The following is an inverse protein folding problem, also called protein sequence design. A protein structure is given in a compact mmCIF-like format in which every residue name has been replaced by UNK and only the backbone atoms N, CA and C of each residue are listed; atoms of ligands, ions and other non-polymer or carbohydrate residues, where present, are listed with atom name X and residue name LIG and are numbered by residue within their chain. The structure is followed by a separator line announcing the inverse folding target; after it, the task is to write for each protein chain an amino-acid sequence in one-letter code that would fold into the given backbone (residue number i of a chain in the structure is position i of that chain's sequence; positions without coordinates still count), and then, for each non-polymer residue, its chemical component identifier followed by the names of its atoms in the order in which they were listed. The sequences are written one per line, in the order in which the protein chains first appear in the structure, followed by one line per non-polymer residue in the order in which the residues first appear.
data_IF_461533979299
#
_entry.id   IF_461533979299
#
_cell.length_a   1.000
_cell.length_b   1.000
_cell.length_c   1.000
_cell.angle_alpha   90.00
_cell.angle_beta   90.00
_cell.angle_gamma   90.00
#
_symmetry.space_group_name_H-M   'P 1'
#
loop_
_entity.id
_entity.type
_entity.pdbx_description
1 polymer ?
#
# COMPACT_ATOMS: atom_id res chain seq x y z
N UNK A 1 48.22 15.41 -18.24
CA UNK A 1 47.69 13.65 -18.97
C UNK A 1 47.44 13.24 -17.22
N UNK A 2 48.23 13.35 -16.12
CA UNK A 2 47.72 12.57 -14.72
C UNK A 2 45.87 12.86 -14.59
N UNK A 3 45.96 14.25 -14.33
CA UNK A 3 44.73 14.72 -13.77
C UNK A 3 43.47 14.63 -14.72
N UNK A 4 43.45 14.33 -15.90
CA UNK A 4 42.88 14.03 -17.24
C UNK A 4 42.24 12.20 -16.63
N UNK A 5 43.10 11.40 -16.22
CA UNK A 5 42.85 10.07 -16.01
C UNK A 5 42.26 9.99 -14.88
N UNK A 6 42.07 10.39 -13.77
CA UNK A 6 42.03 10.43 -12.25
C UNK A 6 40.60 11.01 -12.41
N UNK A 7 40.31 11.92 -13.22
CA UNK A 7 38.91 12.61 -13.41
C UNK A 7 38.15 11.55 -13.97
N UNK A 8 38.23 10.75 -14.84
CA UNK A 8 37.70 9.80 -15.76
C UNK A 8 37.31 8.11 -15.20
N UNK A 9 38.31 8.24 -14.01
CA UNK A 9 38.13 6.78 -13.02
C UNK A 9 37.13 7.35 -12.42
N UNK A 10 37.45 8.50 -11.83
CA UNK A 10 35.91 9.06 -10.63
C UNK A 10 34.85 8.63 -11.25
N UNK A 11 34.43 9.12 -12.47
CA UNK A 11 33.60 9.46 -13.52
C UNK A 11 32.91 7.74 -13.68
N UNK A 12 33.43 6.86 -13.65
CA UNK A 12 33.66 5.73 -14.37
C UNK A 12 33.19 4.89 -12.97
N UNK A 13 33.45 5.16 -11.77
CA UNK A 13 33.09 4.42 -10.34
C UNK A 13 31.77 5.05 -10.14
N UNK A 14 31.52 6.50 -10.22
CA UNK A 14 30.22 7.05 -9.77
C UNK A 14 29.23 6.54 -10.72
N UNK A 15 29.45 6.16 -11.86
CA UNK A 15 28.38 6.02 -12.79
C UNK A 15 27.88 4.17 -12.38
N UNK A 16 29.31 3.77 -12.40
CA UNK A 16 29.32 2.04 -11.79
C UNK A 16 28.45 2.25 -10.12
N UNK A 17 28.92 2.85 -9.41
CA UNK A 17 27.88 2.74 -8.17
C UNK A 17 26.34 3.13 -8.39
N UNK A 18 26.20 4.13 -9.17
CA UNK A 18 24.78 5.06 -9.45
C UNK A 18 24.18 3.89 -10.15
N UNK A 19 24.79 2.97 -10.94
CA UNK A 19 23.58 1.62 -11.76
C UNK A 19 24.15 0.20 -10.59
N UNK A 20 24.43 0.29 -9.62
CA UNK A 20 24.41 -0.73 -9.39
C UNK A 20 23.70 -0.30 -7.46
N UNK A 21 23.49 0.61 -7.14
CA UNK A 21 22.14 1.04 -6.24
C UNK A 21 21.25 1.41 -6.93
N UNK A 22 20.31 0.53 -7.65
CA UNK A 22 18.88 0.92 -8.12
C UNK A 22 18.12 2.03 -7.29
N UNK A 23 18.45 3.58 -7.11
CA UNK A 23 17.80 3.82 -6.23
C UNK A 23 16.69 3.58 -5.53
N UNK A 24 16.13 3.02 -4.23
CA UNK A 24 15.01 3.42 -3.81
C UNK A 24 14.28 3.85 -3.84
N UNK A 25 13.79 4.55 -5.02
CA UNK A 25 12.97 5.44 -5.22
C UNK A 25 11.88 5.15 -4.96
N UNK A 26 11.26 4.84 -3.27
CA UNK A 26 10.31 4.80 -2.21
C UNK A 26 9.10 5.10 -3.19
N UNK A 27 8.72 4.24 -4.64
CA UNK A 27 7.51 4.40 -5.20
C UNK A 27 6.22 4.47 -3.94
N UNK A 28 6.17 5.61 -4.26
CA UNK A 28 4.69 6.32 -3.71
C UNK A 28 3.45 5.59 -5.38
N UNK A 29 2.86 4.47 -5.07
CA UNK A 29 2.23 4.19 -5.94
C UNK A 29 1.42 5.22 -6.41
N UNK A 30 1.42 6.24 -7.17
CA UNK A 30 0.02 7.39 -7.41
C UNK A 30 -0.59 5.79 -8.19
N UNK A 31 -1.49 5.93 -7.30
CA UNK A 31 -2.35 4.34 -8.09
C UNK A 31 -3.69 4.69 -8.50
N UNK A 32 -2.76 4.11 -10.24
CA UNK A 32 -3.65 3.98 -11.59
C UNK A 32 -4.97 3.03 -11.28
N UNK A 33 -6.25 3.78 -10.98
CA UNK A 33 -7.25 3.07 -11.04
C UNK A 33 -7.00 1.66 -9.55
N UNK A 34 -7.23 2.46 -7.95
CA UNK A 34 -6.85 1.28 -7.48
C UNK A 34 -8.08 0.84 -6.73
N UNK A 35 -8.43 -0.59 -6.41
CA UNK A 35 -9.55 -1.60 -6.22
C UNK A 35 -8.93 -1.72 -4.60
N UNK A 36 -9.88 -2.34 -4.09
CA UNK A 36 -9.57 -3.17 -2.59
C UNK A 36 -9.93 -4.46 -3.14
N UNK A 37 -9.75 -5.50 -2.76
CA UNK A 37 -10.19 -6.89 -2.89
C UNK A 37 -10.03 -7.37 -1.44
N UNK A 38 -11.02 -8.52 -1.02
CA UNK A 38 -11.48 -8.69 0.23
C UNK A 38 -11.67 -9.81 0.16
N UNK A 39 -10.82 -10.76 0.47
CA UNK A 39 -10.71 -12.57 0.72
C UNK A 39 -10.83 -12.90 1.72
N UNK A 40 -12.09 -13.36 2.17
CA UNK A 40 -12.91 -13.88 2.83
C UNK A 40 -11.93 -15.63 3.50
N UNK A 41 -11.77 -15.97 3.39
CA UNK A 41 -10.88 -17.65 3.25
C UNK A 41 -9.64 -17.01 4.09
N UNK A 42 -9.12 -15.98 3.27
CA UNK A 42 -7.86 -15.95 3.55
C UNK A 42 -7.63 -14.78 4.59
N UNK A 43 -8.54 -14.15 4.66
CA UNK A 43 -8.50 -13.02 5.93
C UNK A 43 -7.75 -12.19 5.39
N UNK A 44 -7.93 -11.35 4.06
CA UNK A 44 -7.02 -10.60 3.56
C UNK A 44 -7.51 -9.78 2.94
N UNK A 45 -7.27 -8.41 3.21
CA UNK A 45 -7.37 -7.16 2.16
C UNK A 45 -6.37 -6.94 1.38
N UNK A 46 -6.54 -6.90 0.07
CA UNK A 46 -5.75 -6.32 -0.76
C UNK A 46 -5.70 -5.23 -1.85
N UNK A 47 -4.49 -4.46 -1.67
CA UNK A 47 -4.75 -3.53 -2.65
C UNK A 47 -3.90 -3.28 -3.93
N UNK A 48 -5.11 -3.20 -4.63
CA UNK A 48 -4.56 -2.85 -6.00
C UNK A 48 -4.41 -1.74 -6.81
N UNK A 49 -3.60 -1.37 -7.52
CA UNK A 49 -3.47 -0.03 -8.56
C UNK A 49 -3.70 -0.94 -9.86
N UNK A 50 -4.72 -0.64 -10.62
CA UNK A 50 -4.52 -1.30 -11.95
C UNK A 50 -4.68 -2.74 -11.52
N UNK A 51 -3.42 -3.49 -12.29
CA UNK A 51 -3.33 -5.08 -12.00
C UNK A 51 -2.22 -5.46 -11.17
N UNK A 52 -1.70 -4.34 -10.60
CA UNK A 52 -0.69 -4.72 -9.33
C UNK A 52 -0.94 -4.27 -8.32
N UNK A 53 -0.36 -5.64 -7.19
CA UNK A 53 -0.74 -5.93 -6.21
C UNK A 53 -0.02 -5.13 -5.56
N UNK A 54 -0.41 -3.78 -4.31
CA UNK A 54 0.32 -2.98 -3.91
C UNK A 54 0.71 -3.62 -2.15
N UNK A 55 -0.11 -4.02 -2.02
CA UNK A 55 -0.15 -4.22 -0.23
C UNK A 55 -1.06 -5.22 0.05
N UNK A 56 -0.97 -5.83 0.86
CA UNK A 56 -1.78 -7.27 1.68
C UNK A 56 -1.65 -6.53 3.13
N UNK A 57 -2.92 -6.29 3.81
CA UNK A 57 -3.45 -6.32 5.28
C UNK A 57 -3.89 -7.41 5.41
N UNK A 58 -3.86 -8.17 7.11
CA UNK A 58 -4.51 -8.92 7.44
C UNK A 58 -6.03 -8.40 7.80
N UNK A 59 -7.38 -9.22 8.03
CA UNK A 59 -8.37 -8.22 8.26
C UNK A 59 -9.08 -9.00 9.44
N UNK A 60 -10.23 -8.51 10.33
CA UNK A 60 -11.02 -9.34 11.01
C UNK A 60 -11.91 -9.57 9.95
N UNK A 61 -13.28 -10.19 9.79
CA UNK A 61 -14.45 -10.67 9.70
C UNK A 61 -15.38 -11.26 10.38
N UNK A 62 -16.28 -11.03 9.83
CA UNK A 62 -17.78 -11.44 10.27
C UNK A 62 -17.71 -12.24 11.15
N UNK A 63 -18.39 -12.85 12.21
CA UNK A 63 -18.87 -14.05 12.72
C UNK A 63 -19.59 -14.95 12.06
N UNK A 64 -19.21 -16.23 12.15
CA UNK A 64 -20.34 -17.08 11.69
C UNK A 64 -21.62 -16.90 11.43
N UNK A 65 -21.66 -16.44 12.53
CA UNK A 65 -23.26 -15.80 12.89
C UNK A 65 -23.77 -14.57 11.84
N UNK A 66 -22.78 -13.70 12.22
CA UNK A 66 -23.14 -12.48 11.68
C UNK A 66 -21.81 -12.37 10.34
N UNK A 67 -22.38 -12.57 9.43
CA UNK A 67 -21.04 -13.08 8.23
C UNK A 67 -20.60 -11.56 7.32
N UNK A 68 -19.71 -11.07 6.98
CA UNK A 68 -19.36 -10.28 6.04
C UNK A 68 -20.14 -10.66 4.89
N UNK A 69 -21.12 -9.68 3.96
CA UNK A 69 -21.88 -9.90 2.93
C UNK A 69 -20.61 -9.74 1.67
N UNK A 70 -20.77 -11.20 1.00
CA UNK A 70 -19.85 -10.94 -0.29
C UNK A 70 -21.21 -10.03 -1.30
N UNK A 71 -19.62 -9.02 -2.48
CA UNK A 71 -20.36 -8.47 -3.47
C UNK A 71 -19.60 -7.24 -3.67
N UNK A 72 -19.56 -6.65 -4.75
CA UNK A 72 -19.17 -5.12 -4.97
C UNK A 72 -19.55 -3.97 -4.28
N UNK A 73 -18.97 -3.51 -3.25
CA UNK A 73 -18.80 -1.86 -2.73
C UNK A 73 -17.94 -1.15 -3.48
N UNK A 74 -18.18 -0.19 -2.90
CA UNK A 74 -17.76 1.07 -3.46
C UNK A 74 -17.37 2.25 -2.04
N UNK A 75 -16.49 2.82 -2.02
CA UNK A 75 -15.79 3.72 -1.14
C UNK A 75 -16.58 4.87 -1.06
N UNK A 76 -17.62 5.46 -0.50
CA UNK A 76 -18.47 6.41 -0.24
C UNK A 76 -17.73 7.62 0.52
N UNK A 77 -16.84 7.77 1.56
CA UNK A 77 -16.32 8.39 2.21
C UNK A 77 -15.11 8.35 3.32
N UNK A 78 -14.60 8.76 3.56
CA UNK A 78 -13.36 8.52 4.54
C UNK A 78 -13.49 9.56 5.57
N UNK A 79 -13.08 9.08 6.51
CA UNK A 79 -13.02 10.05 8.13
C UNK A 79 -12.02 9.78 9.08
N UNK A 80 -11.29 11.12 9.63
CA UNK A 80 -10.21 10.97 10.38
C UNK A 80 -10.37 11.49 11.76
N UNK A 81 -9.85 10.16 12.48
CA UNK A 81 -10.48 10.39 14.25
C UNK A 81 -12.16 10.03 14.31
N UNK A 82 -12.92 8.96 13.52
CA UNK A 82 -14.25 9.03 14.11
C UNK A 82 -14.62 8.45 15.61
N UNK A 83 -15.39 9.18 15.79
CA UNK A 83 -16.20 8.56 16.86
C UNK A 83 -16.97 7.12 16.11
N UNK A 84 -17.08 5.92 17.29
CA UNK A 84 -17.63 5.02 17.36
C UNK A 84 -19.21 4.91 17.94
N UNK A 85 -20.17 4.80 16.71
CA UNK A 85 -21.55 4.53 17.42
C UNK A 85 -21.78 3.10 17.81
N UNK A 86 -22.22 2.54 18.74
CA UNK A 86 -22.66 1.04 19.10
C UNK A 86 -23.83 0.80 18.47
N UNK A 87 -24.22 -0.36 17.42
CA UNK A 87 -25.12 -0.76 17.13
C UNK A 87 -26.69 -0.78 17.72
N UNK A 88 -26.25 -1.63 19.15
CA UNK A 88 -27.58 -1.77 20.08
C UNK A 88 -26.98 -0.80 21.00
N UNK A 89 -26.64 0.94 20.63
CA UNK A 89 -26.48 1.81 21.91
C UNK A 89 -25.69 1.40 22.55
N UNK A 90 -25.24 2.71 23.44
CA UNK A 90 -23.86 2.22 24.25
C UNK A 90 -23.24 3.60 24.94
N UNK A 91 -22.35 3.71 25.28
CA UNK A 91 -21.21 5.02 25.33
C UNK A 91 -20.46 4.60 24.19
N UNK A 92 -20.28 5.68 23.34
CA UNK A 92 -19.37 6.73 22.07
C UNK A 92 -18.04 6.27 22.75
N UNK A 93 -17.30 6.32 21.69
CA UNK A 93 -15.95 6.40 21.82
C UNK A 93 -15.08 6.39 20.83
N UNK A 94 -14.61 7.83 21.27
CA UNK A 94 -13.66 8.70 19.94
C UNK A 94 -12.05 7.97 20.77
#
# INVERSE_FOLDING_TARGET
MFVFYVRLVIIAFCVLVLSAFPGYASRNPDLLSPAVVINLPSRTLELYSGNTLVKTYPVAIGKFSTPTPQGTFFITSKEIDPAWYPPKGGKIVQ
#
